data_IF_210800333348
#
_entry.id   IF_210800333348
#
_cell.length_a   1.000
_cell.length_b   1.000
_cell.length_c   1.000
_cell.angle_alpha   90.00
_cell.angle_beta   90.00
_cell.angle_gamma   90.00
#
_symmetry.space_group_name_H-M   'P 1'
#
loop_
_entity.id
_entity.type
_entity.pdbx_description
1 polymer ?
#
# COMPACT_ATOMS: atom_id res chain seq x y z
N UNK A 1 6.62 -3.52 9.30
CA UNK A 1 6.49 -2.95 8.72
C UNK A 1 5.54 -1.76 9.03
N UNK A 2 4.56 -1.50 10.09
CA UNK A 2 3.83 -0.28 10.62
C UNK A 2 5.68 0.86 11.21
N UNK A 3 6.80 0.32 11.45
CA UNK A 3 7.16 0.98 12.43
C UNK A 3 8.47 1.72 10.87
N UNK A 4 8.18 0.80 9.84
CA UNK A 4 8.95 1.49 8.61
C UNK A 4 8.25 2.42 7.64
N UNK A 5 7.04 2.16 7.78
CA UNK A 5 6.19 3.44 7.50
C UNK A 5 5.94 4.51 7.99
N UNK A 6 6.20 4.59 9.53
CA UNK A 6 6.85 5.45 10.02
C UNK A 6 7.96 6.32 10.16
N UNK A 7 9.20 5.31 9.74
CA UNK A 7 11.00 5.94 9.25
C UNK A 7 10.72 6.71 8.29
N UNK A 8 9.74 5.84 7.09
CA UNK A 8 9.66 6.40 5.58
C UNK A 8 9.19 7.92 5.88
N UNK A 9 7.69 7.84 6.34
CA UNK A 9 7.34 9.29 6.44
C UNK A 9 7.98 10.43 7.51
N UNK A 10 9.05 10.09 8.17
CA UNK A 10 9.71 11.11 8.99
C UNK A 10 10.83 11.59 8.06
N UNK A 11 11.36 10.43 7.32
CA UNK A 11 12.50 11.16 7.00
C UNK A 11 12.28 11.44 5.16
N UNK A 12 11.23 11.22 5.10
CA UNK A 12 11.27 11.68 3.54
C UNK A 12 10.43 13.42 3.51
N UNK A 13 11.31 14.46 2.61
CA UNK A 13 10.86 15.87 2.88
C UNK A 13 9.52 15.97 2.03
N UNK A 14 9.40 15.09 1.17
CA UNK A 14 7.98 15.27 0.14
C UNK A 14 7.38 14.40 0.65
N UNK A 15 6.80 13.65 1.84
CA UNK A 15 6.00 12.82 2.08
C UNK A 15 4.08 13.68 2.21
N UNK A 16 4.14 14.86 2.37
CA UNK A 16 3.29 15.37 2.76
C UNK A 16 2.85 17.19 1.49
N UNK A 17 1.76 16.77 1.02
CA UNK A 17 1.54 18.09 0.77
C UNK A 17 0.61 19.25 1.11
N UNK A 18 0.12 18.73 2.18
CA UNK A 18 -0.70 20.14 3.13
C UNK A 18 -0.23 19.73 4.07
N UNK A 19 -1.20 20.73 5.37
CA UNK A 19 -1.32 20.30 6.53
C UNK A 19 -2.45 19.24 6.98
N UNK A 20 -3.39 19.70 6.04
CA UNK A 20 -4.95 18.49 6.35
C UNK A 20 -4.14 17.37 5.89
N UNK A 21 -3.43 16.85 4.65
CA UNK A 21 -2.81 15.87 3.93
C UNK A 21 -2.09 14.74 5.30
N UNK A 22 -0.99 15.94 5.88
CA UNK A 22 0.00 15.07 6.78
C UNK A 22 -0.99 14.88 8.57
N UNK A 23 -1.97 15.45 8.45
CA UNK A 23 -2.64 14.95 9.68
C UNK A 23 -3.89 13.72 9.33
N UNK A 24 -4.23 13.46 8.04
CA UNK A 24 -4.67 12.47 8.05
C UNK A 24 -4.06 11.56 7.72
N UNK A 25 -2.72 11.60 6.76
CA UNK A 25 -1.58 10.21 6.91
C UNK A 25 -1.66 10.09 8.86
N UNK A 26 -1.10 10.64 9.54
CA UNK A 26 -0.94 10.30 10.56
C UNK A 26 -1.95 9.67 11.54
N UNK A 27 -3.31 9.92 11.40
CA UNK A 27 -4.61 9.92 11.80
C UNK A 27 -4.44 8.06 11.14
N UNK A 28 -3.76 7.91 9.76
CA UNK A 28 -4.84 6.51 9.63
C UNK A 28 -3.10 5.54 10.07
N UNK A 29 -1.91 6.19 10.02
CA UNK A 29 -0.76 5.30 10.68
C UNK A 29 -1.31 4.72 12.55
N UNK A 30 -1.82 6.11 12.85
CA UNK A 30 -2.48 5.37 14.36
C UNK A 30 -3.13 4.43 14.48
N UNK A 31 -4.33 4.48 14.00
CA UNK A 31 -5.64 3.57 13.00
C UNK A 31 -4.88 2.25 12.75
N UNK A 32 -4.28 2.63 11.77
CA UNK A 32 -3.45 0.78 11.35
C UNK A 32 -3.02 0.00 12.93
N UNK A 33 -1.84 0.99 13.51
CA UNK A 33 -1.69 0.15 14.71
C UNK A 33 -3.15 0.10 15.40
N UNK A 34 -3.77 0.53 16.00
CA UNK A 34 -5.14 0.59 16.57
C UNK A 34 -6.19 -0.72 16.18
N UNK A 35 -6.02 -0.61 14.95
CA UNK A 35 -6.93 -1.71 14.28
C UNK A 35 -6.19 -3.40 14.35
N UNK A 36 -4.97 -3.23 14.12
CA UNK A 36 -4.08 -4.42 13.89
C UNK A 36 -4.31 -5.73 14.23
N UNK A 37 -5.17 -5.50 15.33
CA UNK A 37 -5.69 -6.95 16.41
C UNK A 37 -7.30 -7.36 15.48
N UNK A 38 -7.52 -6.38 14.79
CA UNK A 38 -9.06 -7.03 14.15
C UNK A 38 -8.43 -8.01 12.46
N UNK A 39 -7.13 -7.75 11.96
CA UNK A 39 -7.03 -8.12 10.82
C UNK A 39 -5.49 -9.07 10.82
N UNK A 40 -5.10 -8.58 12.18
CA UNK A 40 -3.59 -9.83 12.20
C UNK A 40 -4.34 -10.86 12.84
N UNK A 41 -4.45 -12.19 12.65
CA UNK A 41 -4.98 -13.38 13.79
C UNK A 41 -4.55 -13.29 14.47
N UNK A 42 -4.49 -13.78 15.63
CA UNK A 42 -3.39 -14.14 16.67
C UNK A 42 -2.39 -15.39 16.73
N UNK A 43 -3.60 -16.50 15.90
CA UNK A 43 -2.56 -17.72 15.44
C UNK A 43 -1.56 -18.14 14.63
N UNK A 44 -1.80 -16.84 12.89
CA UNK A 44 -0.84 -16.81 12.13
C UNK A 44 0.48 -15.44 12.72
N UNK A 45 -0.15 -14.91 13.75
CA UNK A 45 1.28 -13.79 14.32
C UNK A 45 2.44 -14.61 13.83
N UNK A 46 2.36 -15.85 14.14
CA UNK A 46 4.08 -16.25 14.18
C UNK A 46 4.36 -16.88 13.30
N UNK A 47 3.61 -16.76 12.03
CA UNK A 47 3.64 -18.00 10.83
C UNK A 47 2.20 -18.69 10.91
N UNK A 48 2.26 -19.96 9.37
CA UNK A 48 3.27 -19.82 8.72
C UNK A 48 3.50 -18.54 7.64
N UNK A 49 4.96 -18.71 7.34
CA UNK A 49 5.25 -17.19 6.20
C UNK A 49 5.84 -18.04 5.11
N UNK A 50 5.24 -18.08 3.67
CA UNK A 50 5.52 -17.52 2.93
C UNK A 50 6.55 -17.15 1.60
N UNK A 51 7.35 -17.64 1.02
CA UNK A 51 8.23 -16.58 -0.21
C UNK A 51 7.33 -16.57 -1.02
N UNK A 52 7.13 -14.67 -0.88
CA UNK A 52 6.19 -14.28 -1.64
C UNK A 52 6.89 -13.26 -2.70
N UNK A 53 6.26 -12.80 -3.92
CA UNK A 53 6.94 -11.89 -5.04
C UNK A 53 6.05 -10.92 -4.43
N UNK A 54 6.79 -9.41 -4.02
CA UNK A 54 5.88 -8.33 -3.58
C UNK A 54 5.72 -7.27 -4.97
N UNK A 55 6.93 -7.69 -5.74
CA UNK A 55 6.61 -6.73 -7.32
C UNK A 55 6.18 -7.78 -8.01
N UNK A 56 5.29 -8.14 -7.69
CA UNK A 56 4.40 -9.41 -8.91
C UNK A 56 3.48 -8.56 -10.08
N UNK A 57 3.99 -8.43 -11.29
CA UNK A 57 3.08 -7.79 -12.22
C UNK A 57 3.44 -8.19 -13.54
N UNK A 58 2.32 -7.99 -14.22
CA UNK A 58 2.22 -8.35 -15.54
C UNK A 58 3.72 -8.47 -16.78
N UNK A 59 4.40 -7.51 -16.57
CA UNK A 59 5.17 -7.19 -17.54
C UNK A 59 6.57 -8.51 -16.61
N UNK A 60 6.29 -8.88 -15.25
CA UNK A 60 7.35 -9.56 -14.91
C UNK A 60 7.34 -11.23 -15.39
N UNK A 61 6.33 -11.25 -15.96
CA UNK A 61 5.38 -12.89 -16.56
C UNK A 61 5.94 -12.53 -18.14
N UNK A 62 6.72 -13.71 -18.44
CA UNK A 62 7.31 -14.03 -19.72
C UNK A 62 6.40 -15.16 -20.23
N UNK A 63 5.66 -15.41 -21.70
CA UNK A 63 4.94 -16.24 -22.39
C UNK A 63 5.37 -16.23 -23.84
N UNK A 64 5.39 -17.82 -24.01
CA UNK A 64 4.82 -18.15 -25.05
C UNK A 64 4.00 -18.23 -25.87
N UNK A 65 4.17 -18.54 -27.53
CA UNK A 65 3.07 -17.84 -28.65
C UNK A 65 1.54 -18.31 -28.18
N UNK A 66 1.40 -19.44 -27.28
CA UNK A 66 0.09 -20.56 -26.97
C UNK A 66 0.07 -19.80 -25.27
N UNK A 67 0.35 -18.79 -24.98
CA UNK A 67 0.31 -18.04 -23.50
C UNK A 67 0.83 -19.05 -22.30
N UNK A 68 1.62 -20.01 -22.45
CA UNK A 68 1.95 -20.70 -21.53
C UNK A 68 3.50 -20.04 -20.77
N UNK A 69 3.33 -20.01 -19.35
CA UNK A 69 4.51 -19.35 -18.55
C UNK A 69 5.38 -20.00 -18.95
N UNK A 70 6.71 -19.19 -19.45
CA UNK A 70 8.02 -19.82 -19.61
C UNK A 70 9.01 -19.29 -18.90
N UNK A 71 8.63 -17.98 -18.17
CA UNK A 71 9.40 -17.42 -17.18
C UNK A 71 9.15 -16.22 -16.65
N UNK A 72 9.13 -16.24 -15.26
CA UNK A 72 9.44 -15.13 -14.14
C UNK A 72 10.48 -14.39 -14.28
N UNK A 73 10.85 -12.93 -14.17
CA UNK A 73 12.20 -12.18 -13.76
C UNK A 73 11.54 -11.12 -12.78
N UNK A 74 12.78 -10.54 -12.44
CA UNK A 74 12.39 -10.05 -11.09
C UNK A 74 12.39 -10.46 -10.11
N UNK A 75 13.82 -10.99 -9.69
CA UNK A 75 13.29 -12.50 -8.41
C UNK A 75 13.98 -11.48 -6.81
N UNK A 76 14.28 -10.22 -7.70
CA UNK A 76 14.92 -9.52 -6.51
C UNK A 76 14.67 -8.89 -5.06
N UNK A 77 12.78 -8.68 -5.04
CA UNK A 77 12.02 -8.38 -4.37
C UNK A 77 10.99 -10.00 -3.66
N UNK A 78 12.00 -10.99 -3.37
CA UNK A 78 11.05 -12.02 -2.87
C UNK A 78 11.45 -11.82 -1.31
N UNK A 79 10.23 -12.20 -0.68
CA UNK A 79 10.27 -12.05 1.33
C UNK A 79 9.34 -13.12 1.52
N UNK A 80 9.89 -13.63 2.71
CA UNK A 80 9.28 -14.13 3.96
C UNK A 80 8.21 -13.50 4.44
N UNK A 81 6.90 -13.95 3.94
CA UNK A 81 5.99 -12.63 4.03
C UNK A 81 4.68 -13.59 4.71
N UNK A 82 4.24 -13.42 5.96
CA UNK A 82 2.91 -13.99 6.28
C UNK A 82 1.63 -13.88 5.33
N UNK A 83 1.35 -15.20 5.67
CA UNK A 83 0.53 -16.00 4.44
C UNK A 83 -0.93 -15.24 4.55
N UNK A 84 -1.54 -14.48 5.29
CA UNK A 84 -2.46 -13.34 5.42
C UNK A 84 -2.29 -12.40 4.52
N UNK A 85 -0.93 -12.27 4.02
CA UNK A 85 -0.52 -11.24 3.09
C UNK A 85 -1.07 -11.68 1.87
N UNK A 86 -0.52 -13.12 0.98
CA UNK A 86 -1.43 -13.50 -0.20
C UNK A 86 -3.15 -12.99 -0.22
N UNK A 87 -2.91 -12.04 -1.50
CA UNK A 87 -3.79 -11.67 -1.99
C UNK A 87 -3.74 -11.48 -3.50
N UNK A 88 -4.97 -11.70 -4.20
CA UNK A 88 -5.56 -12.23 -5.77
C UNK A 88 -4.39 -10.28 -6.06
N UNK A 89 -3.86 -10.69 -7.71
CA UNK A 89 -3.16 -9.38 -7.55
C UNK A 89 -4.07 -8.14 -8.91
N UNK A 90 -4.38 -7.34 -8.02
CA UNK A 90 -5.22 -6.42 -8.28
C UNK A 90 -4.81 -5.78 -9.71
N UNK A 91 -3.69 -5.62 -10.30
CA UNK A 91 -3.17 -5.68 -11.73
C UNK A 91 -4.04 -6.25 -12.65
N UNK A 92 -4.55 -7.38 -12.07
CA UNK A 92 -5.43 -8.30 -13.09
C UNK A 92 -6.76 -7.62 -14.10
N UNK A 93 -6.93 -6.63 -13.29
CA UNK A 93 -7.51 -5.43 -14.00
C UNK A 93 -7.65 -4.11 -14.69
N UNK A 94 -6.20 -4.12 -14.45
CA UNK A 94 -5.33 -2.58 -14.71
C UNK A 94 -5.17 -1.87 -14.19
N UNK A 95 -6.14 -1.73 -13.01
CA UNK A 95 -6.39 -0.72 -12.09
C UNK A 95 -5.41 -0.48 -11.15
N UNK A 96 -4.75 0.56 -10.84
CA UNK A 96 -3.65 1.25 -9.71
C UNK A 96 -4.39 0.89 -8.24
N UNK A 97 -4.10 0.48 -7.40
CA UNK A 97 -4.53 -0.09 -6.44
C UNK A 97 -5.71 0.80 -4.84
N UNK A 98 -5.31 2.08 -5.12
CA UNK A 98 -5.93 3.28 -4.98
C UNK A 98 -7.11 3.69 -5.98
N UNK A 99 -7.14 2.97 -7.22
CA UNK A 99 -8.27 2.84 -7.54
C UNK A 99 -9.48 1.83 -7.37
N UNK A 100 -9.96 1.62 -6.53
CA UNK A 100 -10.49 0.25 -6.78
C UNK A 100 -11.70 0.42 -6.11
N UNK A 101 -12.36 1.23 -6.44
CA UNK A 101 -13.86 1.76 -6.04
C UNK A 101 -14.69 1.69 -6.98
N UNK A 102 -16.26 1.60 -6.17
CA UNK A 102 -17.11 1.20 -7.37
C UNK A 102 -17.59 0.22 -8.28
N UNK A 103 -17.46 0.98 -9.81
CA UNK A 103 -16.71 -0.21 -10.88
C UNK A 103 -15.71 -1.06 -10.89
N UNK A 104 -14.57 -0.24 -10.91
CA UNK A 104 -13.52 -0.79 -10.98
C UNK A 104 -13.34 -2.01 -9.87
N UNK A 105 -13.82 -1.98 -8.69
CA UNK A 105 -14.18 -3.10 -7.26
C UNK A 105 -15.06 -4.12 -7.81
N UNK A 106 -15.97 -3.51 -8.68
CA UNK A 106 -17.35 -4.57 -8.96
C UNK A 106 -16.54 -5.68 -9.92
N UNK A 107 -15.56 -5.29 -11.10
CA UNK A 107 -15.08 -5.51 -12.23
C UNK A 107 -13.67 -6.52 -11.34
N UNK A 108 -13.21 -5.87 -10.50
CA UNK A 108 -12.25 -6.85 -9.77
C UNK A 108 -12.75 -7.91 -8.96
N UNK A 109 -14.03 -7.76 -8.68
CA UNK A 109 -14.59 -8.82 -7.82
C UNK A 109 -14.60 -10.35 -8.40
N UNK A 110 -15.24 -9.59 -9.88
CA UNK A 110 -15.90 -10.56 -10.97
C UNK A 110 -14.42 -11.30 -11.10
N UNK A 111 -13.07 -10.85 -11.55
CA UNK A 111 -11.82 -11.69 -11.99
C UNK A 111 -11.31 -12.32 -10.65
N UNK A 112 -11.42 -11.63 -9.57
CA UNK A 112 -10.64 -12.68 -8.26
C UNK A 112 -11.30 -13.45 -7.68
N UNK A 113 -12.93 -13.79 -8.50
CA UNK A 113 -13.50 -15.22 -8.13
C UNK A 113 -13.24 -16.13 -9.50
N UNK A 114 -13.18 -15.29 -10.69
CA UNK A 114 -12.56 -16.75 -11.08
C UNK A 114 -10.97 -17.19 -11.25
N UNK A 115 -10.12 -15.88 -11.03
CA UNK A 115 -8.98 -16.54 -10.26
C UNK A 115 -8.93 -18.02 -9.65
N UNK A 116 -9.63 -17.12 -8.16
CA UNK A 116 -9.37 -18.20 -7.02
C UNK A 116 -10.35 -19.91 -7.11
N UNK A 117 -11.09 -19.94 -8.00
CA UNK A 117 -11.90 -20.59 -8.83
C UNK A 117 -10.92 -21.91 -9.38
N UNK A 118 -9.42 -21.07 -10.19
CA UNK A 118 -8.41 -21.36 -11.01
C UNK A 118 -7.44 -22.13 -10.03
N UNK A 119 -7.31 -21.44 -9.20
CA UNK A 119 -6.34 -21.72 -8.45
C UNK A 119 -6.68 -22.81 -7.25
N UNK A 120 -7.83 -23.28 -6.65
CA UNK A 120 -8.38 -23.88 -6.05
C UNK A 120 -7.78 -25.18 -6.89
N UNK A 121 -8.45 -25.55 -8.11
CA UNK A 121 -8.11 -26.62 -8.66
C UNK A 121 -7.00 -26.91 -8.77
N UNK A 122 -5.67 -26.12 -9.28
CA UNK A 122 -4.51 -26.10 -9.13
C UNK A 122 -3.79 -26.42 -8.08
N UNK A 123 -4.07 -25.51 -6.56
CA UNK A 123 -3.99 -26.42 -5.23
C UNK A 123 -3.98 -27.95 -5.20
N UNK A 124 -4.89 -28.29 -5.57
CA UNK A 124 -5.77 -29.57 -5.54
C UNK A 124 -4.78 -30.42 -6.23
N UNK A 125 -4.68 -30.48 -6.96
CA UNK A 125 -3.48 -30.76 -8.08
C UNK A 125 -2.16 -31.13 -7.77
N UNK A 126 -2.00 -30.04 -6.96
CA UNK A 126 -0.09 -29.88 -6.71
C UNK A 126 -0.38 -31.04 -5.58
N UNK A 127 -0.87 -31.12 -4.72
CA UNK A 127 -0.75 -32.09 -3.02
C UNK A 127 -2.28 -32.58 -2.89
N UNK A 128 -2.48 -33.28 -3.26
CA UNK A 128 -3.80 -34.12 -3.13
C UNK A 128 -4.35 -34.30 -1.60
N UNK A 129 -3.10 -34.89 -0.88
CA UNK A 129 -3.52 -35.47 0.39
C UNK A 129 -3.35 -34.27 1.52
N UNK A 130 -2.60 -33.22 1.33
CA UNK A 130 -2.86 -32.06 2.34
C UNK A 130 -3.08 -30.75 1.21
N UNK A 131 -3.72 -30.10 0.81
CA UNK A 131 -3.38 -29.16 -0.17
C UNK A 131 -3.05 -27.86 1.03
N UNK A 132 -2.27 -26.88 0.30
CA UNK A 132 -1.76 -25.39 0.89
C UNK A 132 -3.35 -25.15 1.26
N UNK A 133 -3.47 -23.80 2.20
CA UNK A 133 -4.65 -23.67 2.10
C UNK A 133 -4.77 -22.16 1.86
N UNK A 134 -3.66 -22.16 0.86
CA UNK A 134 -3.93 -20.56 0.12
C UNK A 134 -4.83 -19.88 -0.38
N UNK A 135 -5.92 -20.49 -1.28
CA UNK A 135 -7.29 -20.03 -1.98
C UNK A 135 -8.12 -19.61 -0.54
N UNK A 136 -8.13 -20.27 0.56
CA UNK A 136 -8.70 -20.55 1.89
C UNK A 136 -8.50 -18.69 2.55
N UNK A 137 -7.18 -18.88 2.26
CA UNK A 137 -6.12 -17.70 3.26
C UNK A 137 -6.87 -16.17 2.36
N UNK A 138 -6.39 -16.29 1.17
CA UNK A 138 -7.17 -15.38 0.04
C UNK A 138 -8.48 -14.99 0.52
N UNK A 139 -9.39 -15.90 0.59
CA UNK A 139 -11.07 -15.51 0.47
C UNK A 139 -10.72 -14.99 1.70
N UNK A 140 -10.65 -15.84 2.70
CA UNK A 140 -10.54 -15.03 3.93
C UNK A 140 -10.01 -13.68 4.54
N UNK A 141 -9.05 -13.45 3.73
CA UNK A 141 -8.45 -12.19 3.83
C UNK A 141 -9.65 -11.22 3.04
N UNK A 142 -9.78 -11.48 2.12
CA UNK A 142 -10.64 -10.42 1.60
C UNK A 142 -12.20 -10.19 1.70
N UNK A 143 -13.30 -11.23 2.59
CA UNK A 143 -14.12 -11.14 3.33
C UNK A 143 -13.98 -10.75 4.71
N UNK A 144 -13.14 -10.85 5.15
CA UNK A 144 -12.38 -10.28 6.70
C UNK A 144 -12.52 -8.89 6.74
N UNK A 145 -11.82 -8.54 4.99
CA UNK A 145 -11.62 -7.13 5.01
C UNK A 145 -9.75 -6.96 5.42
N UNK A 146 -9.17 -8.02 5.68
CA UNK A 146 -7.48 -7.58 6.18
C UNK A 146 -6.50 -8.03 5.20
N UNK A 147 -7.24 -7.82 3.14
CA UNK A 147 -6.74 -7.76 2.23
C UNK A 147 -6.01 -6.63 2.34
N UNK A 148 -7.04 -5.35 2.56
CA UNK A 148 -7.16 -3.66 2.76
C UNK A 148 -5.95 -3.19 3.85
N UNK A 149 -6.15 -3.96 4.78
CA UNK A 149 -5.29 -3.85 6.07
C UNK A 149 -3.70 -3.89 5.69
N UNK A 150 -3.57 -5.22 5.03
CA UNK A 150 -2.43 -5.85 4.56
C UNK A 150 -1.74 -4.55 3.54
N UNK A 151 -2.56 -4.16 2.38
CA UNK A 151 -2.26 -3.23 1.07
C UNK A 151 -2.25 -2.07 2.09
N UNK A 152 -2.57 -1.62 2.76
CA UNK A 152 -2.41 -0.26 3.61
C UNK A 152 -0.39 -0.56 3.94
N UNK A 153 -0.41 -1.39 5.42
CA UNK A 153 0.52 -1.27 5.54
C UNK A 153 1.69 -1.75 4.82
N UNK A 154 1.58 -1.91 3.13
CA UNK A 154 2.98 -2.27 2.25
C UNK A 154 3.16 -1.43 1.06
N UNK A 155 1.94 -0.46 0.96
CA UNK A 155 1.63 0.81 0.57
C UNK A 155 2.16 2.17 0.73
N UNK A 156 2.72 2.81 0.43
CA UNK A 156 3.92 3.81 0.75
C UNK A 156 2.97 5.20 0.61
N UNK A 157 2.32 5.00 -0.71
CA UNK A 157 1.69 6.06 -1.05
C UNK A 157 -0.48 6.42 -1.20
N UNK A 158 -0.72 5.00 -1.52
CA UNK A 158 -2.30 4.47 -1.44
C UNK A 158 -2.96 3.90 0.25
N UNK A 159 -2.17 4.53 1.52
CA UNK A 159 -2.29 3.90 2.54
C UNK A 159 -3.50 4.59 2.96
N UNK A 160 -3.68 6.10 2.72
CA UNK A 160 -4.29 6.53 3.12
C UNK A 160 -5.65 6.28 2.75
N UNK A 161 -5.61 6.38 1.06
CA UNK A 161 -7.27 5.95 0.18
C UNK A 161 -7.72 5.10 0.66
N UNK A 162 -6.93 3.86 0.77
CA UNK A 162 -7.27 2.23 1.05
C UNK A 162 -7.94 2.18 2.24
N UNK A 163 -7.64 3.11 3.30
CA UNK A 163 -7.43 3.37 4.49
C UNK A 163 -10.00 3.72 4.63
N UNK A 164 -9.45 4.88 3.87
CA UNK A 164 -10.68 5.41 3.44
C UNK A 164 -11.97 5.18 2.82
N UNK A 165 -11.48 4.13 1.94
CA UNK A 165 -12.08 3.68 1.08
C UNK A 165 -12.87 2.24 1.54
N UNK A 166 -11.77 1.09 2.19
CA UNK A 166 -11.74 0.28 2.59
C UNK A 166 -12.28 -0.11 4.19
N UNK A 167 -11.34 0.42 5.13
CA UNK A 167 -11.25 0.12 6.77
C UNK A 167 -12.21 1.23 7.18
N UNK A 168 -12.16 2.56 7.12
CA UNK A 168 -12.89 2.58 7.68
C UNK A 168 -14.55 2.79 7.50
N UNK A 169 -15.18 2.88 6.36
CA UNK A 169 -16.50 2.32 6.50
C UNK A 169 -17.05 1.33 6.80
N UNK A 170 -16.27 0.37 7.59
CA UNK A 170 -16.49 -0.86 8.39
C UNK A 170 -16.41 -0.40 9.59
N UNK A 171 -16.65 0.29 10.44
CA UNK A 171 -16.47 1.39 11.73
C UNK A 171 -17.26 2.57 11.28
N UNK A 172 -16.19 3.52 11.71
CA UNK A 172 -17.09 5.13 11.34
C UNK A 172 -15.81 5.04 10.81
N UNK A 173 -16.38 5.92 9.27
CA UNK A 173 -16.07 7.22 8.59
C UNK A 173 -15.55 8.11 8.98
N UNK A 174 -14.10 8.50 8.66
CA UNK A 174 -13.26 9.22 9.44
C UNK A 174 -13.46 10.63 9.23
N UNK A 175 -14.18 11.89 9.77
CA UNK A 175 -14.36 13.56 9.48
C UNK A 175 -12.74 14.05 9.50
N UNK A 176 -12.73 15.15 8.78
CA UNK A 176 -11.50 15.99 8.98
C UNK A 176 -11.43 16.23 10.77
N UNK A 177 -12.27 16.56 11.42
CA UNK A 177 -11.95 16.78 13.16
C UNK A 177 -11.83 15.91 13.62
N UNK A 178 -11.75 14.13 13.26
CA UNK A 178 -12.09 13.06 13.75
C UNK A 178 -10.13 12.84 13.32
N UNK A 179 -9.84 13.01 12.49
CA UNK A 179 -8.55 12.64 11.69
C UNK A 179 -7.49 13.99 12.34
N UNK A 180 -7.63 14.86 12.37
CA UNK A 180 -7.06 15.97 13.40
C UNK A 180 -7.11 15.12 14.96
N UNK A 181 -8.02 14.92 15.44
CA UNK A 181 -7.98 13.67 16.89
C UNK A 181 -6.94 12.91 17.28
N UNK A 182 -6.94 12.11 16.02
CA UNK A 182 -6.45 11.00 15.99
C UNK A 182 -4.98 11.14 15.54
N UNK A 183 -4.59 11.92 15.00
CA UNK A 183 -3.37 12.04 14.30
C UNK A 183 -2.36 11.99 15.48
N UNK A 184 -2.98 13.40 16.52
CA UNK A 184 -2.20 13.52 17.90
C UNK A 184 -1.66 12.30 18.76
N UNK A 185 -2.75 11.39 18.36
CA UNK A 185 -2.24 10.03 19.05
C UNK A 185 -1.12 9.23 18.72
N UNK A 186 -1.00 9.77 17.40
CA UNK A 186 0.05 8.67 16.03
C UNK A 186 1.37 9.24 17.21
N UNK A 187 2.14 10.32 17.40
CA UNK A 187 3.52 10.30 18.32
C UNK A 187 3.35 11.25 19.07
N UNK A 188 4.47 11.67 20.36
CA UNK A 188 4.34 12.53 21.22
C UNK A 188 4.80 14.36 20.14
N UNK A 189 4.40 15.50 20.28
CA UNK A 189 4.76 16.17 19.63
C UNK A 189 4.17 15.89 18.33
N UNK A 190 2.99 15.61 17.50
CA UNK A 190 2.50 15.19 16.54
C UNK A 190 2.09 16.31 15.83
N UNK A 191 1.73 17.38 16.36
CA UNK A 191 1.55 18.71 15.59
C UNK A 191 2.76 19.69 15.78
N UNK A 192 3.87 19.46 15.98
CA UNK A 192 5.44 20.09 15.58
C UNK A 192 6.06 19.14 14.82
N UNK A 193 5.52 17.77 14.56
CA UNK A 193 5.76 16.63 13.45
C UNK A 193 5.37 17.31 12.28
N UNK A 194 4.05 17.45 12.19
CA UNK A 194 3.12 18.25 11.36
C UNK A 194 3.53 19.30 10.55
N UNK A 195 4.26 20.40 10.90
CA UNK A 195 4.81 21.91 10.78
C UNK A 195 5.60 21.30 10.16
N UNK A 196 6.76 20.54 11.16
CA UNK A 196 8.24 20.48 10.52
C UNK A 196 8.18 19.38 8.97
N UNK A 197 7.31 18.57 9.14
CA UNK A 197 6.71 18.62 7.26
C UNK A 197 6.40 19.25 6.19
N UNK A 198 5.41 20.14 6.62
CA UNK A 198 5.08 21.18 5.93
C UNK A 198 6.42 21.82 5.09
N UNK A 199 6.97 22.85 6.07
CA UNK A 199 8.34 23.22 5.82
C UNK A 199 9.13 22.53 4.98
N UNK A 200 9.74 20.92 5.30
CA UNK A 200 10.45 20.37 4.94
C UNK A 200 10.04 20.08 3.60
N UNK A 201 8.75 19.75 2.71
CA UNK A 201 8.11 19.93 1.27
C UNK A 201 8.48 21.31 1.01
N UNK A 202 8.09 22.39 1.18
CA UNK A 202 8.25 23.70 1.33
C UNK A 202 9.93 23.71 0.52
N UNK A 203 10.72 23.69 1.52
CA UNK A 203 12.09 23.33 0.96
C UNK A 203 12.01 22.64 -0.32
N UNK A 204 11.56 21.31 -0.17
CA UNK A 204 12.21 20.88 -1.32
C UNK A 204 11.67 20.81 -2.45
N UNK A 205 10.66 21.65 -2.56
CA UNK A 205 9.42 22.30 -3.80
C UNK A 205 10.61 23.44 -4.14
N UNK A 206 11.44 24.02 -3.50
CA UNK A 206 12.20 25.17 -3.74
C UNK A 206 13.45 24.91 -4.36
N UNK A 207 14.11 23.84 -3.77
CA UNK A 207 15.37 22.79 -4.43
C UNK A 207 15.42 22.42 -5.62
N UNK A 208 14.17 21.50 -5.65
CA UNK A 208 13.25 21.30 -6.86
C UNK A 208 13.15 22.07 -8.21
N UNK A 209 12.72 23.36 -7.71
CA UNK A 209 12.23 24.25 -8.83
C UNK A 209 13.84 25.09 -9.32
N UNK A 210 15.14 25.20 -8.24
CA UNK A 210 16.12 25.65 -9.14
C UNK A 210 16.71 24.54 -9.72
N UNK A 211 16.84 23.33 -9.17
CA UNK A 211 17.61 22.26 -10.10
C UNK A 211 17.16 22.28 -11.13
N UNK A 212 15.77 22.38 -11.88
CA UNK A 212 15.08 22.44 -13.18
C UNK A 212 15.36 23.54 -13.84
N UNK A 213 15.30 25.20 -13.38
CA UNK A 213 15.87 26.27 -13.33
C UNK A 213 17.19 26.06 -14.18
N UNK A 214 18.34 25.88 -13.44
CA UNK A 214 19.51 25.65 -14.04
C UNK A 214 19.77 24.63 -14.79
N UNK A 215 18.96 23.23 -15.30
CA UNK A 215 18.96 22.25 -16.34
C UNK A 215 17.97 23.53 -17.29
N UNK A 216 17.26 24.10 -17.15
CA UNK A 216 16.49 24.87 -18.24
C UNK A 216 17.57 26.26 -18.88
N UNK A 217 18.19 25.94 -18.63
CA UNK A 217 19.29 27.38 -18.83
C UNK A 217 18.46 28.58 -18.26
N UNK A 218 17.61 29.02 -17.49
CA UNK A 218 17.04 29.71 -16.71
C UNK A 218 18.03 30.61 -15.54
N UNK A 219 19.09 30.41 -15.55
CA UNK A 219 20.13 31.41 -14.48
C UNK A 219 19.63 32.40 -13.58
N UNK A 220 19.65 32.14 -12.52
CA UNK A 220 19.00 33.49 -11.87
C UNK A 220 20.40 34.48 -11.55
N UNK A 221 20.80 34.81 -12.98
CA UNK A 221 21.83 35.87 -12.88
C UNK A 221 21.26 37.57 -12.74
N UNK A 222 20.57 37.72 -11.46
CA UNK A 222 20.37 39.15 -11.42
C UNK A 222 21.13 39.75 -11.56
N UNK A 223 21.73 40.51 -13.05
CA UNK A 223 22.42 41.80 -13.26
C UNK A 223 23.30 42.37 -12.06
N UNK A 224 23.69 42.22 -10.82
CA UNK A 224 24.55 43.30 -10.40
C UNK A 224 25.39 44.33 -11.00
N UNK A 225 25.19 44.80 -12.29
CA UNK A 225 26.28 46.16 -13.07
C UNK A 225 25.48 46.93 -12.82
N UNK A 226 25.52 47.92 -12.13
CA UNK A 226 25.89 49.32 -11.99
C UNK A 226 25.15 50.76 -10.77
#
# INVERSE_FOLDING_TARGET
MLTFQDDFFLANPNAVSSMGDCLSQMAVKAMLRALSNHYVRRESRNGPFHLQLTDFHASNIFVDKDWNITSLIDHEWVCALPAEMLSVPYWLTGCAIDDMREENLGEFETVRKEFLDIFEKEEVKMVPTNPPAMTRIMHDSWKSGAVWFWHCITSVNAAWSLFDDHISPRFLALSTDSEEVLSQYWCEGSIVVARRKVAEREEYVQQLQVLFDEKAGLSTEGDIHS
#
